data_IF_452625410896
#
_entry.id   IF_452625410896
#
_cell.length_a   1.000
_cell.length_b   1.000
_cell.length_c   1.000
_cell.angle_alpha   90.00
_cell.angle_beta   90.00
_cell.angle_gamma   90.00
#
_symmetry.space_group_name_H-M   'P 1'
#
loop_
_entity.id
_entity.type
_entity.pdbx_description
1 polymer ?
#
# COMPACT_ATOMS: atom_id res chain seq x y z
N UNK A 1 -24.21 1.51 10.66
CA UNK A 1 -23.84 2.75 10.48
C UNK A 1 -24.25 3.58 8.95
N UNK A 2 -24.67 5.01 9.41
CA UNK A 2 -25.60 5.60 7.87
C UNK A 2 -24.00 5.63 6.83
N UNK A 3 -23.86 5.82 5.93
CA UNK A 3 -22.73 6.01 4.88
C UNK A 3 -22.62 7.03 4.90
N UNK A 4 -21.50 7.66 5.06
CA UNK A 4 -20.89 8.75 4.65
C UNK A 4 -20.55 9.18 3.96
N UNK A 5 -21.49 10.76 3.88
CA UNK A 5 -21.11 11.62 1.78
C UNK A 5 -19.40 11.79 1.86
N UNK A 6 -18.94 11.88 -0.02
CA UNK A 6 -17.85 11.97 -0.11
C UNK A 6 -16.59 11.06 0.35
N UNK A 7 -16.80 10.15 1.23
CA UNK A 7 -16.15 9.28 1.44
C UNK A 7 -15.99 8.02 0.61
N UNK A 8 -15.02 6.87 0.63
CA UNK A 8 -14.75 6.16 -0.36
C UNK A 8 -14.83 4.75 0.60
N UNK A 9 -15.17 4.04 -0.47
CA UNK A 9 -15.52 2.13 -0.28
C UNK A 9 -14.94 1.57 -0.61
N UNK A 10 -14.59 0.41 -0.46
CA UNK A 10 -14.33 -0.96 -1.06
C UNK A 10 -15.14 -1.11 -1.96
N UNK A 11 -15.06 -1.26 -3.18
CA UNK A 11 -15.71 -1.47 -4.52
C UNK A 11 -15.87 -3.28 -4.91
N UNK A 12 -16.79 -4.13 -4.11
CA UNK A 12 -16.94 -5.42 -3.98
C UNK A 12 -17.86 -5.87 -5.38
N UNK A 13 -18.13 -4.98 -6.43
CA UNK A 13 -19.17 -5.27 -7.39
C UNK A 13 -18.57 -5.78 -8.62
N UNK A 14 -19.03 -7.18 -8.82
CA UNK A 14 -18.41 -8.23 -9.66
C UNK A 14 -19.17 -7.91 -11.03
N UNK A 15 -19.43 -7.04 -11.54
CA UNK A 15 -19.50 -6.47 -12.86
C UNK A 15 -18.90 -6.83 -13.95
N UNK A 16 -18.78 -6.40 -14.92
CA UNK A 16 -17.77 -6.11 -16.15
C UNK A 16 -16.91 -5.82 -15.85
N UNK A 17 -16.75 -4.21 -15.77
CA UNK A 17 -15.58 -3.98 -15.24
C UNK A 17 -14.87 -4.20 -14.04
N UNK A 18 -15.81 -4.28 -13.03
CA UNK A 18 -14.87 -5.04 -11.56
C UNK A 18 -14.08 -5.92 -11.98
N UNK A 19 -14.63 -7.40 -12.83
CA UNK A 19 -13.69 -8.42 -13.61
C UNK A 19 -12.39 -8.02 -14.35
N UNK A 20 -12.86 -7.50 -15.11
CA UNK A 20 -11.34 -6.87 -15.98
C UNK A 20 -10.02 -6.55 -15.39
N UNK A 21 -10.76 -5.23 -14.39
CA UNK A 21 -9.86 -4.37 -13.28
C UNK A 21 -8.83 -5.81 -12.11
N UNK A 22 -9.93 -6.65 -11.93
CA UNK A 22 -8.88 -8.00 -11.12
C UNK A 22 -8.03 -8.56 -11.87
N UNK A 23 -8.61 -8.67 -12.90
CA UNK A 23 -7.11 -9.53 -14.15
C UNK A 23 -6.07 -8.33 -14.75
N UNK A 24 -6.22 -7.39 -14.07
CA UNK A 24 -4.91 -6.14 -14.40
C UNK A 24 -4.11 -6.69 -13.50
N UNK A 25 -3.27 -7.60 -14.15
CA UNK A 25 -1.79 -7.63 -12.92
C UNK A 25 -0.35 -6.85 -13.62
N UNK A 26 -0.20 -5.89 -12.83
CA UNK A 26 1.17 -4.73 -13.08
C UNK A 26 2.41 -5.66 -13.85
N UNK A 27 2.16 -7.07 -13.09
CA UNK A 27 3.55 -7.67 -12.69
C UNK A 27 3.91 -8.60 -14.19
N UNK A 28 2.08 -8.85 -14.88
CA UNK A 28 2.59 -9.75 -16.26
C UNK A 28 3.50 -9.13 -17.32
N UNK A 29 3.56 -9.93 -18.35
CA UNK A 29 4.61 -9.77 -19.49
C UNK A 29 3.92 -8.48 -20.23
N UNK A 30 4.26 -7.06 -20.55
CA UNK A 30 4.17 -6.10 -20.81
C UNK A 30 3.07 -6.33 -22.25
N UNK A 31 3.34 -7.41 -23.34
CA UNK A 31 2.21 -7.50 -23.86
C UNK A 31 0.64 -7.83 -23.22
N UNK A 32 0.82 -8.48 -22.56
CA UNK A 32 -0.31 -9.43 -22.09
C UNK A 32 -0.65 -7.84 -21.31
N UNK A 33 -0.46 -7.09 -20.05
CA UNK A 33 -0.95 -5.90 -19.32
C UNK A 33 -1.25 -4.63 -20.72
N UNK A 34 -0.36 -4.49 -21.82
CA UNK A 34 -1.17 -3.41 -22.50
C UNK A 34 -2.65 -3.81 -23.52
N UNK A 35 -2.87 -5.54 -23.37
CA UNK A 35 -3.97 -5.87 -24.14
C UNK A 35 -4.91 -5.54 -22.80
N UNK A 36 -5.06 -5.96 -21.77
CA UNK A 36 -5.65 -6.09 -20.87
C UNK A 36 -6.24 -4.52 -20.41
N UNK A 37 -5.65 -4.08 -20.30
CA UNK A 37 -5.31 -2.31 -20.02
C UNK A 37 -6.74 -1.62 -21.02
N UNK A 38 -5.57 -1.84 -22.76
CA UNK A 38 -6.68 -1.54 -24.12
C UNK A 38 -8.18 -2.23 -23.60
N UNK A 39 -8.46 -3.66 -23.37
CA UNK A 39 -9.74 -3.89 -23.55
C UNK A 39 -10.92 -3.80 -21.96
N UNK A 40 -9.95 -2.82 -21.01
CA UNK A 40 -10.57 -1.98 -19.89
C UNK A 40 -10.94 -0.52 -20.52
N UNK A 41 -9.87 -0.24 -21.26
CA UNK A 41 -10.40 1.34 -21.69
C UNK A 41 -11.41 1.30 -22.48
N UNK A 42 -11.39 0.35 -23.25
CA UNK A 42 -12.77 0.10 -24.37
C UNK A 42 -14.34 -0.19 -23.53
N UNK A 43 -13.82 -1.12 -22.63
CA UNK A 43 -15.25 -0.68 -21.53
C UNK A 43 -15.24 0.34 -21.04
N UNK A 44 -14.42 1.76 -20.70
CA UNK A 44 -14.66 2.45 -19.78
C UNK A 44 -15.25 3.62 -20.54
N UNK A 45 -14.59 3.60 -22.31
CA UNK A 45 -15.87 4.23 -23.08
C UNK A 45 -16.81 3.68 -24.05
N UNK A 46 -17.10 2.53 -23.81
CA UNK A 46 -18.58 1.74 -23.31
C UNK A 46 -19.87 2.56 -22.61
N UNK A 47 -19.12 2.79 -21.67
CA UNK A 47 -19.86 2.82 -20.51
C UNK A 47 -19.92 4.61 -19.70
N UNK A 48 -19.29 4.56 -20.91
CA UNK A 48 -19.21 6.95 -20.71
C UNK A 48 -18.33 7.43 -19.56
N UNK A 49 -17.84 6.52 -19.34
CA UNK A 49 -16.85 6.77 -18.11
C UNK A 49 -15.94 8.66 -18.28
N UNK A 50 -15.93 9.28 -17.42
CA UNK A 50 -15.06 10.31 -17.64
C UNK A 50 -13.94 10.45 -16.80
N UNK A 51 -12.92 10.68 -17.81
CA UNK A 51 -11.62 10.79 -17.02
C UNK A 51 -11.31 12.16 -16.46
N UNK A 52 -10.89 11.84 -15.14
CA UNK A 52 -10.03 13.11 -14.00
C UNK A 52 -8.64 12.59 -13.42
N UNK A 53 -8.21 14.00 -13.26
CA UNK A 53 -7.01 13.85 -12.86
C UNK A 53 -6.78 13.98 -11.57
N UNK A 54 -6.64 13.45 -10.52
CA UNK A 54 -6.69 13.26 -8.61
C UNK A 54 -5.20 13.32 -7.94
N UNK A 55 -5.23 14.13 -7.47
CA UNK A 55 -3.99 13.91 -6.66
C UNK A 55 -3.72 12.79 -5.83
N UNK A 56 -2.42 12.08 -6.27
CA UNK A 56 -1.86 10.72 -5.84
C UNK A 56 -2.50 10.62 -4.39
N UNK A 57 -2.84 9.25 -4.11
CA UNK A 57 -3.52 8.66 -2.41
C UNK A 57 -4.39 9.34 -2.05
N UNK A 58 -5.51 10.05 -2.79
CA UNK A 58 -6.64 10.44 -2.86
C UNK A 58 -7.82 9.34 -2.61
N UNK A 59 -8.85 9.71 -2.03
CA UNK A 59 -10.43 8.68 -1.89
C UNK A 59 -10.17 7.34 -1.73
N UNK A 60 -8.54 7.07 -0.93
CA UNK A 60 -8.55 5.10 -0.95
C UNK A 60 -8.37 4.45 -1.51
N UNK A 61 -7.45 4.88 -2.67
CA UNK A 61 -6.83 4.24 -3.87
C UNK A 61 -5.52 3.94 -3.72
N UNK A 62 -4.74 2.61 -3.63
CA UNK A 62 -3.19 2.45 -3.28
C UNK A 62 -2.50 2.02 -4.26
N UNK A 63 -3.21 1.35 -5.20
CA UNK A 63 -2.09 0.72 -6.49
C UNK A 63 -3.63 1.33 -7.63
N UNK A 64 -2.29 1.32 -8.84
CA UNK A 64 -2.94 1.40 -10.49
C UNK A 64 -3.83 0.04 -10.29
N UNK A 65 -5.06 0.23 -11.33
CA UNK A 65 -6.10 -0.97 -11.29
C UNK A 65 -7.05 -1.06 -9.50
N UNK A 66 -6.91 0.14 -8.88
CA UNK A 66 -7.71 0.30 -7.56
C UNK A 66 -8.91 0.51 -8.06
N UNK A 67 -10.04 0.21 -7.58
CA UNK A 67 -11.35 0.76 -7.39
C UNK A 67 -12.21 1.29 -6.17
N UNK A 68 -12.90 2.37 -6.38
CA UNK A 68 -13.84 2.71 -4.98
C UNK A 68 -14.73 2.88 -5.50
N UNK A 69 -15.76 2.83 -4.80
CA UNK A 69 -16.93 3.25 -4.47
C UNK A 69 -17.39 4.69 -3.59
N UNK A 70 -18.16 5.78 -4.15
CA UNK A 70 -17.90 7.04 -3.12
C UNK A 70 -19.84 7.56 -3.20
N UNK A 71 -20.81 7.75 -2.32
CA UNK A 71 -21.72 8.85 -2.55
C UNK A 71 -21.16 9.94 -2.59
N UNK A 72 -21.67 10.72 -3.26
CA UNK A 72 -20.71 11.96 -3.93
C UNK A 72 -21.89 12.98 -3.18
N UNK A 73 -21.61 13.70 -2.13
CA UNK A 73 -22.84 14.71 -1.52
C UNK A 73 -23.05 15.89 -1.81
N UNK A 74 -24.25 16.58 -1.67
CA UNK A 74 -25.13 17.66 -2.43
C UNK A 74 -24.08 18.70 -2.69
N UNK A 75 -22.89 18.76 -1.43
CA UNK A 75 -21.80 20.27 -1.56
C UNK A 75 -20.71 19.85 -2.17
N UNK A 76 -20.68 18.64 -2.90
CA UNK A 76 -19.08 18.34 -4.17
C UNK A 76 -19.26 19.87 -4.52
N UNK A 77 -17.41 19.96 -4.86
CA UNK A 77 -16.83 20.83 -5.40
C UNK A 77 -15.41 20.22 -6.18
N UNK A 78 -15.15 20.77 -7.13
CA UNK A 78 -14.11 20.20 -8.01
C UNK A 78 -14.74 19.13 -9.59
N UNK A 79 -13.71 17.81 -10.20
CA UNK A 79 -14.18 16.99 -10.71
C UNK A 79 -15.66 16.23 -10.71
N UNK A 80 -15.62 16.02 -9.03
CA UNK A 80 -17.08 15.13 -9.02
C UNK A 80 -18.00 16.00 -8.53
N UNK A 81 -18.22 17.30 -8.91
CA UNK A 81 -19.18 18.19 -8.67
C UNK A 81 -20.55 17.92 -9.43
N UNK A 82 -20.37 17.51 -10.99
CA UNK A 82 -21.11 17.20 -11.82
C UNK A 82 -22.14 15.50 -11.30
N UNK A 83 -21.45 14.62 -10.05
CA UNK A 83 -22.17 14.15 -10.09
C UNK A 83 -23.00 13.93 -8.42
N UNK A 84 -23.16 15.26 -8.14
CA UNK A 84 -23.63 15.51 -6.86
C UNK A 84 -25.28 14.82 -6.48
N UNK A 85 -25.58 13.73 -5.40
CA UNK A 85 -26.28 13.05 -4.99
C UNK A 85 -26.24 11.93 -5.27
N UNK A 86 -24.87 11.44 -6.41
CA UNK A 86 -25.21 10.00 -6.90
C UNK A 86 -23.77 9.05 -6.40
N UNK A 87 -24.61 8.16 -6.42
CA UNK A 87 -23.02 7.26 -6.51
C UNK A 87 -22.23 7.27 -7.58
N UNK A 88 -21.10 7.15 -7.41
CA UNK A 88 -20.03 7.07 -8.03
C UNK A 88 -18.85 6.18 -7.99
N UNK A 89 -18.22 5.25 -8.88
CA UNK A 89 -17.26 4.55 -8.95
C UNK A 89 -16.40 5.36 -9.48
N UNK A 90 -15.14 4.66 -8.61
CA UNK A 90 -13.84 6.02 -9.34
C UNK A 90 -12.57 4.70 -9.48
N UNK A 91 -12.08 4.41 -10.87
CA UNK A 91 -11.18 3.25 -11.05
C UNK A 91 -9.62 4.06 -11.22
N UNK A 92 -8.59 3.80 -10.63
CA UNK A 92 -7.10 4.31 -10.64
C UNK A 92 -6.75 3.77 -12.38
N UNK A 93 -6.76 4.38 -13.40
CA UNK A 93 -5.57 3.75 -14.44
C UNK A 93 -4.38 4.17 -14.61
N UNK A 94 -4.11 5.05 -14.34
CA UNK A 94 -2.43 5.30 -14.10
C UNK A 94 -2.04 6.41 -13.76
N UNK A 95 -0.66 6.66 -13.43
CA UNK A 95 -0.19 7.95 -13.11
C UNK A 95 0.90 8.27 -13.52
N UNK A 96 0.87 10.10 -13.27
CA UNK A 96 1.48 10.90 -14.21
C UNK A 96 2.00 11.80 -13.07
N UNK A 97 2.95 12.28 -12.45
CA UNK A 97 3.90 12.81 -12.03
C UNK A 97 2.90 12.48 -10.45
N UNK A 98 2.61 13.61 -9.90
CA UNK A 98 1.93 13.79 -8.65
C UNK A 98 0.15 14.01 -8.67
N UNK A 99 0.27 13.05 -9.84
CA UNK A 99 -1.69 12.99 -10.19
C UNK A 99 -1.81 11.33 -11.09
N UNK A 100 -2.83 10.87 -10.10
CA UNK A 100 -3.60 9.41 -10.92
C UNK A 100 -4.64 10.15 -11.53
N UNK A 101 -4.20 9.39 -13.13
CA UNK A 101 -5.19 9.34 -13.97
C UNK A 101 -6.78 8.41 -13.60
N UNK A 102 -8.15 9.00 -13.37
CA UNK A 102 -8.95 8.34 -12.97
C UNK A 102 -10.12 8.15 -14.13
N UNK A 103 -10.64 6.69 -14.16
CA UNK A 103 -12.49 6.60 -15.04
C UNK A 103 -13.21 6.81 -13.61
N UNK A 104 -14.27 7.87 -14.12
CA UNK A 104 -15.19 7.98 -13.45
C UNK A 104 -17.01 7.35 -13.82
N UNK A 105 -17.31 6.34 -13.34
CA UNK A 105 -18.70 6.36 -13.79
C UNK A 105 -19.86 6.25 -12.97
N UNK A 106 -21.23 7.01 -12.93
CA UNK A 106 -22.10 6.66 -12.62
C UNK A 106 -22.85 5.53 -12.30
N UNK A 107 -22.95 4.83 -11.04
CA UNK A 107 -22.96 3.82 -10.61
C UNK A 107 -24.73 3.77 -9.74
N UNK A 108 -25.76 2.73 -10.51
CA UNK A 108 -26.95 2.49 -9.10
C UNK A 108 -26.49 1.36 -8.44
N UNK A 109 -26.39 2.20 -6.84
CA UNK A 109 -25.99 0.95 -6.15
C UNK A 109 -27.46 0.62 -6.18
N UNK A 110 -27.70 -0.78 -5.48
CA UNK A 110 -28.86 -1.44 -4.95
C UNK A 110 -29.51 -1.29 -3.79
N UNK A 111 -30.97 -1.25 -3.29
CA UNK A 111 -31.41 -1.03 -2.31
C UNK A 111 -30.37 -1.95 -1.11
N UNK A 112 -30.33 -1.04 0.16
CA UNK A 112 -29.66 -2.41 1.66
C UNK A 112 -28.31 -2.11 1.25
N UNK A 113 -27.38 -2.65 -0.30
CA UNK A 113 -25.99 -2.97 -0.21
C UNK A 113 -25.15 -1.73 0.41
N UNK A 114 -26.04 -0.32 0.63
CA UNK A 114 -24.98 0.48 1.47
C UNK A 114 -24.64 0.08 2.81
N UNK A 115 -25.71 -0.80 3.73
CA UNK A 115 -25.42 -1.36 5.08
C UNK A 115 -24.03 -2.38 4.98
N UNK A 116 -23.13 -2.71 3.91
CA UNK A 116 -22.22 -4.13 3.79
C UNK A 116 -21.27 -3.34 3.04
N UNK A 117 -21.32 -2.03 2.75
CA UNK A 117 -19.90 -1.49 2.71
C UNK A 117 -19.11 -1.14 3.68
N UNK A 118 -17.83 -1.20 3.05
CA UNK A 118 -16.14 -1.24 3.87
C UNK A 118 -15.65 -0.30 3.75
N UNK A 119 -15.46 1.28 4.35
CA UNK A 119 -14.73 1.81 4.00
C UNK A 119 -13.51 1.59 3.55
N UNK A 120 -12.53 2.29 2.40
CA UNK A 120 -11.60 2.19 2.34
C UNK A 120 -10.33 3.14 2.92
N UNK A 121 -10.85 4.12 3.57
CA UNK A 121 -9.66 5.41 3.98
C UNK A 121 -10.35 5.99 5.53
N UNK A 122 -10.02 6.02 5.99
CA UNK A 122 -10.19 7.29 6.86
C UNK A 122 -10.98 6.35 8.08
N UNK A 123 -10.45 5.44 8.65
CA UNK A 123 -11.45 4.76 9.47
C UNK A 123 -11.45 5.62 10.81
N UNK A 124 -11.93 5.14 11.32
CA UNK A 124 -11.37 5.29 13.39
C UNK A 124 -11.85 3.87 13.92
N UNK A 125 -11.15 4.13 15.53
CA UNK A 125 -11.46 2.79 15.77
C UNK A 125 -12.76 2.67 16.27
N UNK A 126 -13.69 3.37 16.75
CA UNK A 126 -15.42 3.10 16.39
C UNK A 126 -15.86 2.36 15.65
N UNK A 127 -15.12 2.76 14.16
CA UNK A 127 -15.20 1.86 12.57
C UNK A 127 -15.00 0.78 12.36
N UNK A 128 -13.25 0.35 13.10
CA UNK A 128 -12.59 -0.39 12.83
C UNK A 128 -13.13 -1.49 14.22
N UNK A 129 -14.11 -2.17 13.84
CA UNK A 129 -14.62 -3.18 14.81
C UNK A 129 -14.32 -4.18 13.78
N UNK A 130 -13.96 -5.56 14.81
CA UNK A 130 -13.90 -6.63 14.75
C UNK A 130 -14.41 -7.67 13.56
N UNK A 131 -15.72 -7.14 13.51
CA UNK A 131 -16.08 -7.48 12.21
C UNK A 131 -15.74 -6.66 10.92
N UNK A 132 -15.49 -5.75 10.60
CA UNK A 132 -15.37 -5.03 9.90
C UNK A 132 -13.64 -5.25 9.63
N UNK A 133 -12.86 -5.15 10.44
CA UNK A 133 -11.45 -5.88 10.80
C UNK A 133 -11.13 -7.55 9.69
N UNK A 134 -12.03 -8.46 10.26
CA UNK A 134 -12.44 -9.57 9.74
C UNK A 134 -12.50 -9.47 8.36
N UNK A 135 -13.27 -8.95 7.40
CA UNK A 135 -13.97 -8.92 6.30
C UNK A 135 -13.28 -7.36 5.18
N UNK A 136 -12.03 -6.85 6.11
CA UNK A 136 -11.14 -5.97 5.42
C UNK A 136 -10.14 -6.95 4.18
N UNK A 137 -10.67 -6.21 2.76
CA UNK A 137 -10.02 -6.84 1.99
C UNK A 137 -8.26 -6.71 1.65
N UNK A 138 -8.32 -5.20 2.24
CA UNK A 138 -6.38 -5.10 2.27
C UNK A 138 -5.70 -5.27 3.57
N UNK A 139 -4.20 -5.93 3.22
CA UNK A 139 -3.26 -6.42 4.56
C UNK A 139 -3.22 -4.99 5.26
N UNK A 140 -3.42 -4.21 4.83
CA UNK A 140 -2.93 -2.42 5.49
C UNK A 140 -4.46 -1.50 5.63
N UNK A 141 -4.31 -0.87 6.85
CA UNK A 141 -5.06 0.09 6.69
C UNK A 141 -4.74 1.42 7.49
N UNK A 142 -5.52 2.04 7.85
CA UNK A 142 -5.35 3.77 8.59
C UNK A 142 -6.42 3.72 9.82
N UNK A 143 -5.90 3.62 10.69
CA UNK A 143 -7.27 3.66 11.70
C UNK A 143 -6.33 5.03 12.63
N UNK A 144 -7.48 5.79 13.05
CA UNK A 144 -7.52 7.15 13.63
C UNK A 144 -5.73 7.91 13.12
N UNK A 145 -5.62 7.92 12.21
CA UNK A 145 -4.26 8.41 11.24
C UNK A 145 -3.00 7.19 12.01
N UNK A 146 -3.24 6.31 12.45
CA UNK A 146 -1.90 4.92 12.55
C UNK A 146 -2.03 3.93 11.16
N UNK A 147 -0.95 3.63 11.05
CA UNK A 147 -0.73 2.56 10.18
C UNK A 147 -1.35 1.15 10.94
N UNK A 148 -2.07 0.57 10.32
CA UNK A 148 -2.08 -0.91 11.04
C UNK A 148 -1.94 -2.04 9.62
N UNK A 149 -1.22 -3.38 10.29
CA UNK A 149 -1.23 -4.48 9.36
C UNK A 149 -1.70 -5.72 9.51
N UNK A 150 -2.52 -6.43 9.01
CA UNK A 150 -3.02 -7.91 9.43
C UNK A 150 -1.52 -8.95 9.72
N UNK A 151 -1.41 -9.15 11.02
CA UNK A 151 -0.27 -9.76 11.91
C UNK A 151 -0.25 -11.00 11.75
N UNK A 152 0.95 -12.12 11.20
CA UNK A 152 1.41 -13.17 11.55
C UNK A 152 0.26 -13.87 11.70
N UNK A 153 -0.85 -14.42 12.29
CA UNK A 153 -1.87 -14.79 13.19
C UNK A 153 -3.58 -14.24 12.88
N UNK A 154 -3.10 -13.04 11.85
CA UNK A 154 -4.38 -12.65 11.38
C UNK A 154 -5.10 -11.67 12.05
N UNK A 155 -4.77 -11.31 13.75
CA UNK A 155 -5.23 -9.98 13.74
C UNK A 155 -4.53 -8.81 13.09
N UNK A 156 -5.18 -8.02 13.71
CA UNK A 156 -4.81 -6.43 13.17
C UNK A 156 -4.33 -6.04 13.94
N UNK A 157 -2.98 -5.39 14.08
CA UNK A 157 -1.38 -5.05 14.79
C UNK A 157 -1.12 -3.52 14.73
N UNK A 158 -0.26 -2.84 14.98
CA UNK A 158 0.39 -1.57 14.25
C UNK A 158 1.63 -1.84 13.58
N UNK A 159 1.40 -0.92 12.55
CA UNK A 159 2.68 -1.45 11.14
C UNK A 159 3.74 -0.99 11.44
N UNK A 160 3.85 0.11 13.05
CA UNK A 160 4.61 0.27 13.45
C UNK A 160 5.42 -0.19 14.11
N UNK A 161 6.91 -0.60 14.23
CA UNK A 161 7.46 -1.67 14.98
C UNK A 161 8.21 -0.75 16.59
N UNK A 162 8.08 -1.28 17.68
CA UNK A 162 8.68 -0.74 18.95
C UNK A 162 10.41 -0.68 18.55
N UNK A 163 11.04 0.22 18.85
CA UNK A 163 12.45 0.10 19.59
C UNK A 163 13.14 -1.64 19.93
N UNK A 164 12.82 -1.78 21.05
CA UNK A 164 12.84 -3.17 21.39
C UNK A 164 12.45 -4.33 20.16
N UNK A 165 11.79 -3.90 19.49
CA UNK A 165 11.52 -4.95 18.07
C UNK A 165 12.32 -4.59 16.96
N UNK A 166 12.74 -3.83 16.66
CA UNK A 166 13.57 -3.67 15.73
C UNK A 166 15.49 -3.75 16.03
N UNK A 167 15.31 -3.69 17.60
CA UNK A 167 16.67 -4.15 18.17
C UNK A 167 16.35 -5.50 18.49
N UNK A 168 15.46 -5.96 18.21
CA UNK A 168 15.54 -7.61 18.13
C UNK A 168 15.02 -8.47 19.32
N UNK A 169 14.78 -7.40 20.39
CA UNK A 169 15.17 -7.66 21.79
C UNK A 169 13.57 -8.37 22.31
N UNK A 170 12.47 -7.96 21.25
CA UNK A 170 10.89 -8.45 21.73
C UNK A 170 10.73 -9.23 19.82
N UNK A 171 9.85 -10.16 19.93
CA UNK A 171 8.85 -10.66 19.09
C UNK A 171 7.66 -9.34 18.76
N UNK A 172 7.38 -8.79 17.54
CA UNK A 172 6.11 -8.32 17.32
C UNK A 172 5.52 -9.06 16.32
N UNK A 173 4.39 -9.03 15.95
CA UNK A 173 3.56 -9.99 14.84
C UNK A 173 3.12 -9.32 13.84
N UNK A 174 4.31 -8.39 13.74
CA UNK A 174 4.66 -7.70 12.12
C UNK A 174 4.93 -8.59 10.86
N UNK A 175 4.42 -9.01 9.59
CA UNK A 175 4.73 -9.75 9.22
C UNK A 175 6.09 -9.98 8.09
N UNK A 176 6.36 -10.97 7.66
CA UNK A 176 7.88 -10.88 7.00
C UNK A 176 7.87 -9.96 5.55
N UNK A 177 8.57 -9.11 5.41
CA UNK A 177 8.53 -8.38 4.02
C UNK A 177 8.23 -6.95 3.97
N UNK A 178 7.87 -6.78 5.37
CA UNK A 178 7.03 -5.05 6.06
C UNK A 178 8.70 -4.64 5.77
N UNK A 179 8.89 -3.24 5.27
CA UNK A 179 9.81 -2.45 5.65
C UNK A 179 9.31 -0.98 6.73
N UNK A 180 10.62 -0.42 7.19
CA UNK A 180 9.65 0.48 8.24
C UNK A 180 10.92 1.86 8.41
N UNK A 181 10.58 3.02 7.71
CA UNK A 181 11.79 3.89 8.01
C UNK A 181 11.53 4.76 9.34
N UNK A 182 12.89 4.83 9.72
CA UNK A 182 12.64 4.73 11.31
C UNK A 182 13.40 6.59 11.19
N UNK A 183 12.99 7.64 11.50
CA UNK A 183 13.13 8.71 12.06
C UNK A 183 14.08 8.73 13.21
N UNK A 184 15.19 9.62 12.67
CA UNK A 184 16.44 9.81 13.65
C UNK A 184 16.42 11.06 13.44
N UNK A 185 16.63 11.67 14.97
CA UNK A 185 16.91 12.73 15.07
C UNK A 185 18.55 12.99 15.60
N UNK A 186 19.43 13.35 15.04
CA UNK A 186 20.88 13.88 15.11
C UNK A 186 21.04 15.37 15.23
N UNK A 187 21.72 15.78 16.72
CA UNK A 187 21.95 16.92 17.11
C UNK A 187 22.67 17.74 15.93
N UNK A 188 22.54 18.66 15.77
CA UNK A 188 23.13 20.22 15.23
C UNK A 188 22.75 19.85 13.39
N UNK A 189 21.53 19.21 12.99
CA UNK A 189 21.25 19.09 11.55
C UNK A 189 19.71 18.85 11.41
N UNK A 190 19.85 19.62 10.75
CA UNK A 190 18.06 20.30 10.33
C UNK A 190 17.35 19.59 9.62
N UNK A 191 17.82 18.56 9.20
CA UNK A 191 17.48 17.71 8.33
C UNK A 191 17.23 16.18 9.09
N UNK A 192 15.69 15.28 8.66
CA UNK A 192 15.49 14.11 9.37
C UNK A 192 16.30 13.07 8.44
N UNK A 193 16.72 12.56 9.23
CA UNK A 193 17.58 11.17 8.68
C UNK A 193 16.70 10.12 9.04
N UNK A 194 16.42 9.67 7.90
CA UNK A 194 15.75 7.98 8.04
C UNK A 194 16.79 6.70 8.55
N UNK A 195 16.29 6.06 9.12
CA UNK A 195 17.17 4.29 9.25
C UNK A 195 16.21 3.80 9.13
N UNK A 196 16.34 2.83 7.73
CA UNK A 196 15.47 1.90 7.28
C UNK A 196 15.50 0.27 7.21
N UNK A 197 14.96 -0.04 7.78
CA UNK A 197 14.84 -1.71 8.54
C UNK A 197 13.63 -2.50 7.55
N UNK A 198 14.11 -3.70 7.33
CA UNK A 198 13.19 -4.38 6.61
C UNK A 198 12.89 -6.03 7.74
N UNK A 199 11.49 -6.26 7.94
CA UNK A 199 11.80 -7.58 8.54
C UNK A 199 11.63 -8.80 7.34
N UNK A 200 12.77 -9.54 7.97
CA UNK A 200 12.92 -10.89 7.19
C UNK A 200 13.04 -12.30 8.65
N UNK A 201 12.25 -13.49 8.18
CA UNK A 201 12.73 -14.39 8.99
C UNK A 201 12.62 -13.90 10.45
N UNK A 202 11.38 -13.20 11.07
CA UNK A 202 10.94 -12.91 11.99
C UNK A 202 12.23 -11.87 12.70
N UNK A 203 13.05 -11.34 11.80
CA UNK A 203 13.64 -10.22 12.23
C UNK A 203 13.86 -9.30 11.67
N UNK A 204 14.16 -7.47 12.69
CA UNK A 204 14.37 -6.80 11.99
C UNK A 204 15.49 -6.09 11.24
N UNK A 205 15.40 -5.83 10.27
CA UNK A 205 17.13 -6.23 9.63
C UNK A 205 17.29 -4.80 9.02
N UNK A 206 18.34 -4.05 10.06
CA UNK A 206 18.65 -2.64 9.36
C UNK A 206 19.29 -2.79 7.54
N UNK A 207 18.86 -1.95 7.18
CA UNK A 207 18.70 -2.04 5.74
C UNK A 207 20.39 -1.83 5.20
N UNK A 208 20.84 -0.76 6.05
CA UNK A 208 22.17 -0.09 5.47
C UNK A 208 23.49 -1.17 6.53
N UNK A 209 24.68 -0.84 6.01
CA UNK A 209 25.68 -1.64 6.74
C UNK A 209 26.89 -1.33 6.37
N UNK A 210 27.80 -1.42 7.42
CA UNK A 210 29.55 -0.65 6.53
C UNK A 210 30.10 -1.82 6.12
N UNK A 211 31.54 -2.45 5.22
CA UNK A 211 31.72 -3.28 5.03
C UNK A 211 32.43 -3.66 6.14
N UNK A 212 33.18 -2.83 7.06
CA UNK A 212 33.71 -3.84 8.68
C UNK A 212 32.69 -4.45 9.24
N UNK A 213 31.07 -4.15 9.01
CA UNK A 213 30.10 -5.13 9.99
C UNK A 213 29.88 -6.42 9.00
N UNK A 214 30.22 -6.50 7.76
CA UNK A 214 29.87 -7.33 7.13
C UNK A 214 31.70 -9.00 7.37
N UNK A 215 32.82 -8.07 7.42
CA UNK A 215 33.93 -8.41 7.73
C UNK A 215 34.22 -8.98 9.29
N UNK A 216 33.76 -8.69 9.91
CA UNK A 216 33.97 -8.87 11.62
C UNK A 216 32.88 -9.96 12.12
N UNK A 217 32.14 -10.43 11.29
CA UNK A 217 30.87 -11.12 11.38
C UNK A 217 29.65 -10.50 12.78
N UNK A 218 29.95 -9.20 12.10
CA UNK A 218 28.94 -8.42 14.03
C UNK A 218 27.51 -8.58 13.34
N UNK A 219 27.39 -8.98 11.44
CA UNK A 219 26.26 -9.70 11.00
C UNK A 219 25.96 -11.06 10.93
N UNK A 220 26.63 -11.72 11.11
CA UNK A 220 26.28 -13.03 11.49
C UNK A 220 25.14 -13.75 11.96
N UNK A 221 24.63 -13.37 12.82
CA UNK A 221 23.20 -13.52 13.21
C UNK A 221 22.18 -12.80 12.44
N UNK A 222 21.75 -12.43 10.95
CA UNK A 222 21.14 -12.30 9.97
C UNK A 222 20.84 -13.39 9.38
N UNK A 223 19.44 -13.95 9.22
CA UNK A 223 19.23 -15.18 8.83
C UNK A 223 20.04 -15.64 7.04
N UNK A 224 20.45 -16.58 7.08
CA UNK A 224 20.53 -17.12 5.55
C UNK A 224 19.31 -16.45 4.49
N UNK A 225 19.60 -15.42 3.43
CA UNK A 225 18.71 -14.87 2.33
C UNK A 225 18.74 -13.68 2.82
N UNK A 226 18.83 -13.17 4.33
CA UNK A 226 18.48 -11.32 4.67
C UNK A 226 19.74 -10.74 3.66
N UNK A 227 19.28 -9.60 3.50
CA UNK A 227 20.41 -7.97 2.67
C UNK A 227 19.97 -7.25 3.62
N UNK A 228 21.43 -7.03 2.91
CA UNK A 228 21.75 -5.36 4.09
C UNK A 228 22.69 -4.75 2.24
N UNK A 229 22.63 -3.46 2.52
CA UNK A 229 22.84 -2.93 1.27
C UNK A 229 24.11 -2.26 1.78
N UNK A 230 25.46 -2.35 1.30
CA UNK A 230 26.94 -1.92 1.41
C UNK A 230 27.13 -0.49 0.40
N UNK A 231 27.71 0.60 1.50
CA UNK A 231 28.20 1.35 0.73
C UNK A 231 29.52 1.01 -0.26
N UNK A 232 30.01 1.61 -1.76
CA UNK A 232 31.33 1.69 -1.85
C UNK A 232 32.35 1.78 -0.77
N UNK A 233 33.88 1.06 -1.06
CA UNK A 233 35.01 1.04 0.02
C UNK A 233 36.15 0.62 -0.77
N UNK A 234 37.04 1.63 -0.92
CA UNK A 234 37.96 1.37 -2.12
C UNK A 234 37.53 1.09 -3.05
N UNK A 235 38.10 -0.22 -4.15
CA UNK A 235 37.95 -0.37 -4.89
C UNK A 235 36.53 -1.57 -4.70
N UNK A 236 35.78 -1.62 -3.72
CA UNK A 236 34.73 -3.23 -4.00
C UNK A 236 33.40 -2.08 -3.80
N UNK A 237 32.68 -2.03 -5.03
CA UNK A 237 32.13 -1.61 -5.77
C UNK A 237 30.15 -1.61 -4.06
N UNK A 238 29.71 -0.40 -4.22
CA UNK A 238 28.70 -0.75 -3.60
C UNK A 238 27.34 -1.51 -4.04
N UNK A 239 26.73 -2.08 -3.15
CA UNK A 239 24.97 -3.07 -3.57
C UNK A 239 24.49 -3.91 -2.45
N UNK A 240 23.63 -4.58 -3.05
CA UNK A 240 22.90 -5.58 -1.76
C UNK A 240 24.30 -6.85 -1.70
N UNK A 241 24.04 -6.85 -0.49
CA UNK A 241 24.94 -8.19 -0.01
C UNK A 241 23.65 -9.25 0.65
N UNK A 242 23.68 -10.45 -0.01
CA UNK A 242 22.84 -11.18 0.52
C UNK A 242 23.65 -12.55 1.12
N UNK A 243 23.05 -12.63 2.64
CA UNK A 243 23.53 -13.70 3.39
C UNK A 243 23.23 -15.10 2.81
N UNK A 244 24.41 -16.21 2.91
CA UNK A 244 24.49 -17.43 2.31
C UNK A 244 25.16 -18.09 3.41
N UNK A 245 24.79 -19.46 3.59
CA UNK A 245 26.06 -20.32 4.46
C UNK A 245 26.65 -20.33 4.89
N UNK A 246 27.89 -19.61 3.95
CA UNK A 246 29.42 -19.38 3.76
C UNK A 246 30.10 -18.06 4.29
N UNK A 247 29.05 -17.56 3.93
CA UNK A 247 29.41 -15.71 3.90
C UNK A 247 28.24 -14.40 3.46
N UNK A 248 29.00 -13.97 2.73
CA UNK A 248 28.10 -12.91 2.94
C UNK A 248 28.59 -12.84 0.82
N UNK A 249 27.39 -12.43 -0.21
CA UNK A 249 27.72 -12.59 -1.02
C UNK A 249 26.80 -11.18 -1.73
N UNK A 250 27.87 -10.43 -2.44
CA UNK A 250 27.37 -9.24 -3.47
C UNK A 250 26.12 -9.97 -4.37
N UNK A 251 25.21 -9.07 -4.79
CA UNK A 251 24.06 -9.44 -5.77
C UNK A 251 24.18 -8.13 -6.45
N UNK A 252 24.88 -7.94 -7.53
CA UNK A 252 24.62 -7.22 -8.70
C UNK A 252 26.27 -7.24 -9.50
#
# INVERSE_FOLDING_TARGET
MPIAENRSYFDSLEDAVGKLIKELNPRDKQSVYRKAKNDLCREFERRKCQFFYFRKGRMGLEESNDSVLIKVGPKKRGHLAAYKGEWVRVHWISTYGFSMECAVQKVKMPKGMEGSLIPADGLSSAEFTSDIALRYPKNRAQVDGKPMIRGIRGEWVSATPTDEALQNREKDEIPDGVSYDKPIERPGNDYLYMEQYHKYAGYWIKTYATREDLSTGKLDWIPVGGKVYVDRCGDIPSGWNVRTADGWKLEG
#
